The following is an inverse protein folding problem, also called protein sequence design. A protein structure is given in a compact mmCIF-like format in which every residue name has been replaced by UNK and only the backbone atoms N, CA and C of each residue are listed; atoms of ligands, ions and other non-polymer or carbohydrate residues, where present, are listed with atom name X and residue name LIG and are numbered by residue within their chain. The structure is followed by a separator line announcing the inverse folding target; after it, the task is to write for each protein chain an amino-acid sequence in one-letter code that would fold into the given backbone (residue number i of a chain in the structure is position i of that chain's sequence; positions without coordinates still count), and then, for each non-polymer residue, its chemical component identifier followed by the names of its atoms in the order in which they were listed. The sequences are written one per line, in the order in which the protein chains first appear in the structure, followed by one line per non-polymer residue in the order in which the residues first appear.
data_IF_948425295526
#
_entry.id   IF_948425295526
#
_cell.length_a   1.000
_cell.length_b   1.000
_cell.length_c   1.000
_cell.angle_alpha   90.00
_cell.angle_beta   90.00
_cell.angle_gamma   90.00
#
_symmetry.space_group_name_H-M   'P 1'
#
loop_
_entity.id
_entity.type
_entity.pdbx_description
1 polymer ?
#
# COMPACT_ATOMS: atom_id res chain seq x y z
N UNK A 1 -18.34 -28.95 -18.69
CA UNK A 1 -18.70 -28.12 -18.10
C UNK A 1 -17.02 -27.02 -18.08
N UNK A 2 -17.47 -25.79 -18.69
CA UNK A 2 -16.49 -25.08 -19.21
C UNK A 2 -16.10 -24.35 -18.01
N UNK A 3 -15.10 -24.15 -17.30
CA UNK A 3 -14.27 -23.61 -16.37
C UNK A 3 -14.58 -21.94 -16.96
N UNK A 4 -15.40 -21.14 -15.94
CA UNK A 4 -15.80 -20.00 -15.96
C UNK A 4 -14.13 -19.27 -16.25
N UNK A 5 -13.39 -18.96 -17.39
CA UNK A 5 -11.82 -18.12 -16.62
C UNK A 5 -12.23 -16.96 -16.48
N UNK A 6 -12.01 -16.20 -14.92
CA UNK A 6 -12.09 -15.06 -14.24
C UNK A 6 -12.09 -13.95 -14.82
N UNK A 7 -13.12 -13.48 -14.82
CA UNK A 7 -12.92 -12.01 -15.89
C UNK A 7 -11.53 -11.32 -15.12
N UNK A 8 -10.85 -11.16 -16.02
CA UNK A 8 -9.30 -10.35 -15.54
C UNK A 8 -9.82 -8.52 -15.76
N UNK A 9 -10.57 -8.08 -15.16
CA UNK A 9 -10.54 -6.22 -14.81
C UNK A 9 -9.05 -5.42 -14.83
N UNK A 10 -8.80 -6.04 -16.01
CA UNK A 10 -7.66 -4.85 -16.78
C UNK A 10 -7.73 -3.32 -16.07
N UNK A 11 -8.66 -2.59 -15.86
CA UNK A 11 -8.30 -1.63 -15.04
C UNK A 11 -8.64 -1.27 -13.94
N UNK A 12 -9.21 -2.33 -13.47
CA UNK A 12 -9.01 -2.44 -11.67
C UNK A 12 -7.36 -2.49 -11.48
N UNK A 13 -6.32 -3.22 -12.23
CA UNK A 13 -5.33 -3.85 -12.15
C UNK A 13 -4.58 -2.73 -11.99
N UNK A 14 -4.63 -1.68 -13.54
CA UNK A 14 -3.50 -0.30 -13.69
C UNK A 14 -3.71 0.22 -12.89
N UNK A 15 -5.64 0.47 -12.38
CA UNK A 15 -5.21 1.44 -11.28
C UNK A 15 -4.66 1.19 -9.86
N UNK A 16 -4.57 -0.16 -8.83
CA UNK A 16 -4.08 -0.56 -8.52
C UNK A 16 -2.59 -0.75 -8.53
N UNK A 17 -2.14 -0.88 -9.29
CA UNK A 17 -0.43 -1.03 -9.78
C UNK A 17 -0.11 0.51 -10.15
N UNK A 18 -0.82 1.76 -10.62
CA UNK A 18 -0.55 3.31 -10.35
C UNK A 18 -0.24 3.88 -8.84
N UNK A 19 -1.86 2.90 -8.14
CA UNK A 19 -1.71 3.85 -6.55
C UNK A 19 -0.62 3.03 -5.66
N UNK A 20 -0.09 1.75 -5.90
CA UNK A 20 0.82 1.26 -5.44
C UNK A 20 2.24 2.13 -5.46
N UNK A 21 2.65 2.22 -7.22
CA UNK A 21 3.72 3.28 -7.43
C UNK A 21 4.13 4.76 -6.92
N UNK A 22 2.29 5.34 -6.74
CA UNK A 22 2.44 6.59 -5.91
C UNK A 22 2.65 6.43 -4.64
N UNK A 23 2.39 5.36 -3.99
CA UNK A 23 2.40 5.30 -2.64
C UNK A 23 4.08 4.94 -2.01
N UNK A 24 4.69 4.55 -3.14
CA UNK A 24 6.05 3.82 -3.24
C UNK A 24 6.89 5.58 -3.17
N UNK A 25 7.05 6.39 -4.55
CA UNK A 25 7.61 7.83 -4.52
C UNK A 25 7.10 8.41 -3.22
N UNK A 26 5.75 8.53 -3.00
CA UNK A 26 5.81 9.51 -1.85
C UNK A 26 6.24 8.82 -0.62
N UNK A 27 6.21 7.74 -0.22
CA UNK A 27 6.98 7.17 1.06
C UNK A 27 8.32 7.35 0.83
N UNK A 28 9.18 7.40 -0.36
CA UNK A 28 10.15 7.62 -0.25
C UNK A 28 10.99 9.18 -0.59
N UNK A 29 9.86 10.25 -0.62
CA UNK A 29 10.30 11.60 -0.71
C UNK A 29 10.07 11.73 0.98
N UNK A 30 8.79 10.77 1.50
CA UNK A 30 8.45 11.48 3.21
C UNK A 30 9.70 10.77 4.18
N UNK A 31 10.13 9.68 3.33
CA UNK A 31 11.25 9.35 4.32
C UNK A 31 12.62 9.93 4.30
N UNK A 32 12.96 10.67 3.46
CA UNK A 32 13.53 11.94 3.44
C UNK A 32 13.63 13.38 4.27
N UNK A 33 12.06 13.21 4.59
CA UNK A 33 11.91 14.41 5.37
C UNK A 33 11.63 14.08 7.04
N UNK A 34 12.77 15.56 7.39
CA UNK A 34 12.13 15.22 8.97
C UNK A 34 10.69 15.26 9.54
N UNK A 35 9.84 14.43 10.07
CA UNK A 35 8.71 14.37 10.67
C UNK A 35 7.97 13.55 9.36
N UNK A 36 8.21 13.19 8.31
CA UNK A 36 7.80 12.10 6.97
C UNK A 36 7.61 11.03 7.61
N UNK A 37 7.68 10.39 8.20
CA UNK A 37 7.84 8.67 8.89
C UNK A 37 5.88 8.34 9.43
N UNK A 38 6.10 9.70 10.47
CA UNK A 38 4.56 9.62 10.95
C UNK A 38 3.65 9.80 9.75
N UNK A 39 3.35 11.10 8.86
CA UNK A 39 2.71 11.07 7.07
C UNK A 39 2.78 9.91 6.55
N UNK A 40 3.83 8.94 6.21
CA UNK A 40 3.60 7.55 5.66
C UNK A 40 3.20 6.75 6.22
N UNK A 41 3.08 6.64 7.42
CA UNK A 41 2.24 5.50 8.17
C UNK A 41 0.69 5.63 8.29
N UNK A 42 0.17 7.27 8.45
CA UNK A 42 -0.81 7.43 8.50
C UNK A 42 -1.47 7.03 6.76
N UNK A 43 -0.54 7.43 5.61
CA UNK A 43 -0.56 7.06 4.09
C UNK A 43 -1.30 5.64 4.33
N UNK A 44 -0.10 4.91 4.92
CA UNK A 44 -0.11 3.27 4.88
C UNK A 44 -1.78 2.93 4.96
N UNK A 45 -2.17 3.66 6.32
CA UNK A 45 -3.42 3.27 6.93
C UNK A 45 -4.69 3.70 6.15
N UNK A 46 -4.14 4.64 5.63
CA UNK A 46 -5.38 4.85 4.34
C UNK A 46 -5.43 3.88 3.29
N UNK A 47 -4.13 3.60 2.84
CA UNK A 47 -4.63 2.65 1.40
C UNK A 47 -5.05 1.60 1.73
N UNK A 48 -5.00 1.02 3.11
CA UNK A 48 -5.27 -0.29 3.69
C UNK A 48 -7.20 -0.38 3.85
N UNK A 49 -7.90 0.97 4.30
CA UNK A 49 -9.06 1.00 4.32
C UNK A 49 -10.14 0.56 3.52
N UNK A 50 -11.02 -0.81 3.28
CA UNK A 50 -11.84 -1.03 2.64
C UNK A 50 -11.17 -2.54 1.73
N UNK A 51 -10.19 -2.59 2.08
CA UNK A 51 -9.17 -3.62 1.32
C UNK A 51 -9.34 -5.01 2.04
N UNK A 52 -9.19 -6.34 1.50
CA UNK A 52 -9.13 -7.57 1.96
C UNK A 52 -8.56 -7.54 3.03
N UNK A 53 -8.52 -8.80 4.16
CA UNK A 53 -7.54 -8.58 5.10
C UNK A 53 -6.34 -8.99 4.76
N UNK A 54 -6.11 -10.02 3.73
CA UNK A 54 -4.66 -10.66 3.01
C UNK A 54 -3.92 -8.97 2.78
N UNK A 55 -4.61 -8.22 2.33
CA UNK A 55 -3.54 -6.95 2.06
C UNK A 55 -3.52 -5.99 3.04
N UNK A 56 -4.29 -6.11 3.81
CA UNK A 56 -4.29 -5.07 4.94
C UNK A 56 -2.95 -5.49 5.81
N UNK A 57 -2.92 -7.14 5.95
CA UNK A 57 -1.84 -7.80 6.98
C UNK A 57 -0.69 -7.36 6.40
N UNK A 58 -0.35 -7.12 5.35
CA UNK A 58 1.14 -6.69 4.01
C UNK A 58 1.88 -4.97 4.84
N UNK A 59 0.37 -4.63 4.30
CA UNK A 59 0.60 -2.90 5.11
C UNK A 59 1.15 -3.10 6.76
N UNK A 60 0.35 -3.65 7.09
CA UNK A 60 0.85 -3.41 8.67
C UNK A 60 2.15 -3.98 9.05
N UNK A 61 2.57 -5.29 8.35
CA UNK A 61 4.19 -5.53 7.88
C UNK A 61 4.97 -4.22 7.75
N UNK A 62 4.85 -3.60 6.99
CA UNK A 62 5.50 -2.18 6.54
C UNK A 62 5.17 -1.39 7.34
N UNK A 63 4.12 -1.23 7.80
CA UNK A 63 4.25 -0.02 9.35
C UNK A 63 5.00 -0.47 10.03
N UNK A 64 5.61 -1.10 10.89
CA UNK A 64 6.03 -2.35 11.34
C UNK A 64 7.54 -1.99 11.69
N UNK A 65 8.09 -2.05 9.59
CA UNK A 65 9.19 -1.75 9.30
C UNK A 65 9.65 -0.46 9.18
N UNK A 66 8.48 0.99 9.14
CA UNK A 66 8.74 2.20 9.18
C UNK A 66 8.79 2.68 10.18
N UNK A 67 8.14 2.13 11.61
CA UNK A 67 8.20 2.55 12.84
C UNK A 67 9.32 1.97 13.87
N UNK A 68 9.86 1.15 13.06
CA UNK A 68 10.85 0.13 14.29
C UNK A 68 12.57 1.14 13.65
N UNK A 69 12.70 1.90 12.88
CA UNK A 69 14.38 2.70 12.80
C UNK A 69 14.07 4.06 13.54
N UNK A 70 13.42 4.25 13.73
CA UNK A 70 13.12 5.53 14.82
C UNK A 70 13.30 5.32 16.26
N UNK A 71 13.34 3.97 16.21
CA UNK A 71 14.50 3.32 17.82
C UNK A 71 15.68 3.03 17.71
#
# INVERSE_FOLDING_TARGET
MIAQIGHFDRVGYLEGRKHALDIVRDGRLLLELQGGRPQLVDRLRQCMQCKPASFAKGVESIIALVQEVDQ
#
